data_IF_564604793509
#
_entry.id   IF_564604793509
#
_cell.length_a   1.000
_cell.length_b   1.000
_cell.length_c   1.000
_cell.angle_alpha   90.00
_cell.angle_beta   90.00
_cell.angle_gamma   90.00
#
_symmetry.space_group_name_H-M   'P 1'
#
loop_
_entity.id
_entity.type
_entity.pdbx_description
1 polymer ?
#
# COMPACT_ATOMS: atom_id res chain seq x y z
N UNK A 1 -14.92 17.88 -5.93
CA UNK A 1 -14.13 16.75 -5.66
C UNK A 1 -12.90 16.96 -6.44
N UNK A 2 -11.60 16.89 -5.26
CA UNK A 2 -10.41 17.68 -5.97
C UNK A 2 -9.71 16.31 -6.68
N UNK A 3 -9.10 16.02 -7.76
CA UNK A 3 -8.37 14.73 -8.07
C UNK A 3 -6.54 14.95 -7.60
N UNK A 4 -6.28 16.35 -7.01
CA UNK A 4 -5.18 16.24 -6.77
C UNK A 4 -3.37 16.01 -7.63
N UNK A 5 -3.95 15.98 -8.95
CA UNK A 5 -3.09 15.69 -10.13
C UNK A 5 -1.90 16.09 -9.96
N UNK A 6 -1.44 17.28 -9.86
CA UNK A 6 -0.27 18.24 -9.59
C UNK A 6 0.27 17.27 -8.40
N UNK A 7 -0.29 16.96 -6.82
CA UNK A 7 0.82 16.14 -6.08
C UNK A 7 0.99 14.95 -6.17
N UNK A 8 0.09 13.90 -7.34
CA UNK A 8 0.27 13.10 -7.83
C UNK A 8 1.75 12.70 -8.75
N UNK A 9 1.30 13.60 -9.41
CA UNK A 9 2.31 13.67 -10.65
C UNK A 9 3.73 13.99 -10.18
N UNK A 10 4.04 14.85 -9.04
CA UNK A 10 4.99 15.75 -8.73
C UNK A 10 4.89 15.75 -7.16
N UNK A 11 5.09 14.63 -6.10
CA UNK A 11 5.45 14.40 -4.89
C UNK A 11 6.06 15.65 -4.12
N UNK A 12 5.33 16.48 -3.49
CA UNK A 12 5.71 17.56 -2.75
C UNK A 12 6.79 17.31 -1.38
N UNK A 13 7.40 18.61 -1.35
CA UNK A 13 8.67 18.56 -0.35
C UNK A 13 7.93 18.75 0.61
N UNK A 14 7.14 19.14 1.04
CA UNK A 14 6.67 18.90 2.54
C UNK A 14 6.56 17.59 3.14
N UNK A 15 6.75 16.28 1.89
CA UNK A 15 6.68 14.80 2.14
C UNK A 15 7.85 14.28 3.11
N UNK A 16 9.19 15.35 3.21
CA UNK A 16 10.20 15.10 3.68
C UNK A 16 9.88 14.79 5.72
N UNK A 17 8.65 15.65 5.95
CA UNK A 17 8.21 15.56 7.15
C UNK A 17 8.28 13.97 7.76
N UNK A 18 7.42 13.11 7.07
CA UNK A 18 7.08 11.55 6.76
C UNK A 18 7.98 10.74 7.31
N UNK A 19 9.38 11.02 7.02
CA UNK A 19 10.80 10.50 6.83
C UNK A 19 10.55 9.25 7.56
N UNK A 20 11.44 7.92 7.14
CA UNK A 20 11.02 6.93 7.87
C UNK A 20 9.75 6.65 8.20
N UNK A 21 8.67 6.83 7.92
CA UNK A 21 7.43 6.16 8.33
C UNK A 21 6.98 4.93 7.60
N UNK A 22 6.50 4.68 8.28
CA UNK A 22 5.75 2.92 7.47
C UNK A 22 4.73 3.39 6.60
N UNK A 23 4.51 3.21 5.60
CA UNK A 23 3.75 3.56 4.42
C UNK A 23 2.89 2.34 4.25
N UNK A 24 1.47 2.76 4.84
CA UNK A 24 0.27 2.22 4.44
C UNK A 24 -0.36 2.84 2.97
N UNK A 25 -0.62 1.72 2.30
CA UNK A 25 -1.60 2.04 1.27
C UNK A 25 -2.94 1.57 1.38
N UNK A 26 -4.12 2.68 1.16
CA UNK A 26 -5.57 1.73 1.47
C UNK A 26 -6.17 2.70 -0.11
N UNK A 27 -6.32 2.23 -1.16
CA UNK A 27 -7.05 2.84 -2.36
C UNK A 27 -8.24 3.61 -2.24
N UNK A 28 -9.04 3.05 -1.60
CA UNK A 28 -10.58 3.41 -0.98
C UNK A 28 -10.88 3.40 0.67
N UNK A 29 -12.07 4.02 0.79
CA UNK A 29 -12.69 3.92 2.33
C UNK A 29 -12.89 2.48 2.68
N UNK A 30 -13.38 1.42 1.92
CA UNK A 30 -13.02 -0.26 2.06
C UNK A 30 -12.18 -0.89 2.60
N UNK A 31 -11.08 -0.19 1.79
CA UNK A 31 -9.86 -1.12 2.32
C UNK A 31 -9.47 -0.37 3.59
N UNK A 32 -9.27 1.29 3.66
CA UNK A 32 -9.00 1.49 5.08
C UNK A 32 -9.46 1.20 6.41
N UNK A 33 -11.02 1.07 6.27
CA UNK A 33 -11.86 0.03 7.29
C UNK A 33 -11.33 -1.34 7.30
N UNK A 34 -10.89 -2.26 6.34
CA UNK A 34 -10.67 -3.54 6.21
C UNK A 34 -9.22 -3.75 6.69
N UNK A 35 -8.18 -2.43 6.81
CA UNK A 35 -6.90 -2.41 7.41
C UNK A 35 -6.61 -2.16 8.58
N UNK A 36 -7.95 -1.20 9.05
CA UNK A 36 -8.38 -0.15 10.07
C UNK A 36 -7.51 -1.41 11.97
N UNK A 37 -7.97 -2.51 11.58
CA UNK A 37 -7.37 -3.45 13.19
C UNK A 37 -5.84 -3.67 13.21
N UNK A 38 -5.14 -3.77 11.64
CA UNK A 38 -4.07 -3.88 11.58
C UNK A 38 -3.23 -2.38 11.85
N UNK A 39 -3.49 -1.13 11.26
CA UNK A 39 -3.38 0.07 11.52
C UNK A 39 -3.21 0.58 12.87
N UNK A 40 -4.08 -0.14 13.68
CA UNK A 40 -4.57 0.30 15.15
C UNK A 40 -3.01 -0.24 15.77
N UNK A 41 -3.02 -1.34 15.72
CA UNK A 41 -1.42 -1.93 16.18
C UNK A 41 -0.10 -1.45 16.24
N UNK A 42 -0.42 -1.52 14.40
CA UNK A 42 1.25 -0.91 14.06
C UNK A 42 1.46 0.29 14.52
N UNK A 43 0.35 1.44 14.48
CA UNK A 43 0.88 2.77 14.76
C UNK A 43 1.01 3.19 16.13
N UNK A 44 1.28 2.11 17.35
CA UNK A 44 1.74 2.04 18.30
C UNK A 44 3.11 2.15 18.62
N UNK A 45 3.53 1.18 17.20
CA UNK A 45 5.21 0.85 17.22
C UNK A 45 5.70 2.47 15.77
N UNK A 46 4.98 2.17 15.12
CA UNK A 46 5.31 3.12 14.16
C UNK A 46 4.34 4.21 13.56
N UNK A 47 5.14 5.40 13.18
CA UNK A 47 4.69 6.54 12.29
C UNK A 47 4.07 6.21 11.21
N UNK A 48 2.65 6.09 10.65
CA UNK A 48 2.26 5.93 9.28
C UNK A 48 2.31 6.83 8.44
N UNK A 49 2.10 6.57 7.23
CA UNK A 49 1.93 7.59 6.43
C UNK A 49 1.18 6.94 5.66
N UNK A 50 -0.17 7.25 5.61
CA UNK A 50 -1.29 6.66 4.83
C UNK A 50 -1.27 7.06 3.30
N UNK A 51 -1.56 6.52 2.22
CA UNK A 51 -2.10 7.24 0.88
C UNK A 51 -3.03 6.26 0.44
N UNK A 52 -3.49 7.01 -0.91
CA UNK A 52 -5.21 6.64 -0.89
C UNK A 52 -4.98 6.74 -2.34
N UNK A 53 -6.06 6.24 -3.09
CA UNK A 53 -5.98 6.67 -4.69
C UNK A 53 -7.42 6.86 -4.75
N UNK A 54 -8.02 6.46 -4.45
CA UNK A 54 -10.05 7.21 -4.86
C UNK A 54 -10.26 8.54 -4.10
N UNK A 55 -10.18 9.72 -4.87
CA UNK A 55 -10.89 11.01 -4.42
C UNK A 55 -11.68 11.06 -3.46
N UNK A 56 -12.64 10.46 -3.26
CA UNK A 56 -14.12 9.92 -2.65
C UNK A 56 -13.21 9.45 -1.08
N UNK A 57 -11.51 9.13 -1.58
CA UNK A 57 -11.33 8.39 0.37
C UNK A 57 -11.18 9.51 1.41
N UNK A 58 -10.68 10.89 0.31
CA UNK A 58 -9.71 11.90 1.12
C UNK A 58 -10.65 12.41 2.35
N UNK A 59 -12.20 13.02 2.55
CA UNK A 59 -12.48 13.65 3.36
C UNK A 59 -12.94 12.78 4.29
N UNK A 60 -13.43 11.56 4.14
CA UNK A 60 -13.38 10.27 5.02
C UNK A 60 -11.75 9.92 5.64
N UNK A 61 -10.63 9.96 5.04
CA UNK A 61 -9.44 9.89 5.64
C UNK A 61 -9.26 11.04 6.25
N UNK A 62 -9.16 12.38 5.99
CA UNK A 62 -9.12 13.40 6.94
C UNK A 62 -9.76 13.53 8.24
N UNK A 63 -11.13 12.75 8.62
CA UNK A 63 -11.61 12.47 10.14
C UNK A 63 -11.10 11.84 10.32
N UNK A 64 -10.13 10.66 10.08
CA UNK A 64 -9.38 9.70 10.94
C UNK A 64 -7.79 9.82 11.17
N UNK A 65 -7.73 10.98 11.61
CA UNK A 65 -5.91 11.82 12.12
C UNK A 65 -5.49 11.01 12.98
N UNK A 66 -6.67 10.70 13.64
CA UNK A 66 -5.85 9.83 15.37
C UNK A 66 -5.39 8.33 14.67
N UNK A 67 -5.22 8.09 13.26
CA UNK A 67 -4.37 6.26 12.64
C UNK A 67 -3.29 7.00 12.07
N UNK A 68 -3.23 7.88 11.66
CA UNK A 68 -1.76 8.30 10.96
C UNK A 68 -1.09 9.53 10.64
N UNK A 69 0.16 9.93 10.45
CA UNK A 69 1.04 10.75 11.11
C UNK A 69 1.26 11.89 9.87
N UNK A 70 1.21 11.07 8.53
CA UNK A 70 0.83 11.78 7.74
C UNK A 70 -0.02 10.99 6.44
N UNK A 71 -1.00 12.24 5.92
CA UNK A 71 -1.86 11.83 4.59
C UNK A 71 -1.60 12.34 3.11
N UNK A 72 -1.63 11.69 2.14
CA UNK A 72 -0.94 11.77 0.89
C UNK A 72 -1.82 10.84 -0.33
N UNK A 73 -1.81 11.56 -1.47
CA UNK A 73 -2.40 11.15 -2.66
C UNK A 73 -1.79 10.12 -2.90
N UNK A 74 -1.47 8.87 -3.63
CA UNK A 74 -0.71 8.04 -3.96
C UNK A 74 -0.51 8.43 -5.38
N UNK A 75 1.60 8.72 -5.51
CA UNK A 75 1.72 9.26 -6.33
C UNK A 75 0.87 8.10 -7.60
N UNK A 76 1.24 8.97 -8.94
CA UNK A 76 0.68 8.63 -10.43
C UNK A 76 1.61 7.56 -10.84
N UNK A 77 1.27 6.45 -11.19
CA UNK A 77 2.08 5.17 -11.67
C UNK A 77 3.30 5.32 -12.79
N UNK A 78 3.96 6.33 -12.63
CA UNK A 78 5.02 6.35 -13.47
C UNK A 78 6.20 6.39 -12.94
N UNK A 79 7.30 6.27 -13.49
CA UNK A 79 8.74 6.08 -12.80
C UNK A 79 9.47 7.23 -11.97
N UNK A 80 9.14 8.42 -12.47
CA UNK A 80 9.59 9.65 -12.13
C UNK A 80 8.96 9.84 -10.64
N UNK A 81 7.45 9.83 -10.86
CA UNK A 81 6.54 10.12 -10.09
C UNK A 81 6.79 9.15 -8.47
N UNK A 82 6.78 7.70 -8.78
CA UNK A 82 6.87 6.66 -7.92
C UNK A 82 8.49 6.72 -6.99
N UNK A 83 9.53 7.41 -7.36
CA UNK A 83 10.62 7.54 -7.30
C UNK A 83 10.86 8.39 -6.64
N UNK A 84 10.46 9.47 -6.74
CA UNK A 84 10.04 11.45 -5.90
C UNK A 84 9.97 10.70 -5.24
N UNK A 85 8.54 10.14 -4.62
CA UNK A 85 7.80 9.59 -3.45
C UNK A 85 8.42 9.04 -2.62
N UNK A 86 9.12 7.97 -3.40
CA UNK A 86 9.99 7.25 -2.04
C UNK A 86 11.00 8.24 -1.80
N UNK A 87 12.09 8.55 -2.85
CA UNK A 87 13.36 9.94 -2.22
C UNK A 87 12.68 10.52 -1.26
N UNK A 88 11.91 11.25 -0.98
CA UNK A 88 11.44 12.36 -0.20
C UNK A 88 10.97 11.28 1.27
N UNK A 89 10.36 10.49 1.26
CA UNK A 89 9.48 9.70 2.36
C UNK A 89 10.72 8.79 2.88
N UNK A 90 11.31 8.11 2.33
CA UNK A 90 12.74 7.06 2.25
C UNK A 90 11.43 5.87 3.55
N UNK A 91 10.54 5.24 2.93
CA UNK A 91 9.62 4.83 3.94
C UNK A 91 10.34 3.17 4.77
N UNK A 92 10.03 2.82 5.82
CA UNK A 92 10.83 1.15 6.21
C UNK A 92 10.44 0.22 5.49
N UNK A 93 9.00 0.25 4.88
CA UNK A 93 8.22 -0.89 4.45
C UNK A 93 6.81 0.02 4.00
N UNK A 94 6.61 -0.56 2.81
CA UNK A 94 4.94 -0.34 1.96
C UNK A 94 4.45 -1.53 2.12
N UNK A 95 2.95 -1.52 3.03
CA UNK A 95 2.39 -2.24 3.08
C UNK A 95 1.09 -1.94 2.22
N UNK A 96 0.53 -2.80 0.97
CA UNK A 96 -0.46 -2.77 0.47
C UNK A 96 -2.24 -3.46 0.55
N UNK A 97 -3.07 -3.06 0.60
CA UNK A 97 -4.07 -3.53 0.74
C UNK A 97 -4.47 -4.35 -0.14
N UNK A 98 -5.32 -5.64 -0.34
CA UNK A 98 -6.02 -6.43 -0.91
C UNK A 98 -5.09 -6.62 -2.74
N UNK A 99 -5.68 -5.92 -3.56
CA UNK A 99 -4.92 -6.04 -4.93
C UNK A 99 -4.27 -4.66 -5.46
N UNK A 100 -4.20 -3.65 -5.23
CA UNK A 100 -3.47 -2.21 -5.95
C UNK A 100 -1.82 -2.77 -6.23
N UNK A 101 -2.29 -4.00 -7.63
CA UNK A 101 -1.28 -3.88 -8.47
C UNK A 101 -0.39 -2.95 -9.19
N UNK A 102 0.01 -1.86 -8.92
CA UNK A 102 0.66 -0.67 -9.74
C UNK A 102 1.84 -1.34 -10.45
N UNK A 103 2.10 -1.32 -11.49
CA UNK A 103 2.98 -1.67 -12.36
C UNK A 103 4.51 -0.84 -11.81
N UNK A 104 4.09 0.71 -11.82
CA UNK A 104 5.79 1.37 -11.71
C UNK A 104 5.74 1.54 -10.06
N UNK A 105 4.98 1.18 -9.21
CA UNK A 105 5.08 1.41 -7.61
C UNK A 105 5.72 0.20 -7.61
N UNK A 106 5.57 -0.85 -8.03
CA UNK A 106 6.04 -1.77 -7.72
C UNK A 106 7.32 -2.51 -8.04
N UNK A 107 7.56 -1.88 -9.37
CA UNK A 107 9.02 -2.24 -10.12
C UNK A 107 9.96 -1.26 -9.57
N UNK A 108 9.46 0.00 -9.73
CA UNK A 108 10.43 1.14 -9.56
C UNK A 108 11.03 1.84 -7.97
N UNK A 109 10.43 1.11 -7.06
CA UNK A 109 10.33 1.62 -5.58
C UNK A 109 11.43 0.55 -5.08
N UNK A 110 12.06 0.80 -4.13
CA UNK A 110 13.00 -0.03 -3.67
C UNK A 110 12.60 -0.61 -1.97
N UNK A 111 12.02 0.02 -1.47
CA UNK A 111 11.11 0.30 -0.05
C UNK A 111 10.77 -1.73 -0.15
N UNK A 112 11.01 -2.29 1.21
CA UNK A 112 10.07 -3.68 1.42
C UNK A 112 8.48 -3.91 1.16
N UNK A 113 8.25 -4.00 0.50
CA UNK A 113 6.57 -4.53 0.39
C UNK A 113 6.09 -5.85 0.64
N UNK A 114 4.94 -5.57 1.31
CA UNK A 114 3.95 -6.36 2.14
C UNK A 114 2.41 -6.26 1.50
N UNK A 115 1.82 -7.29 0.88
CA UNK A 115 0.56 -7.44 0.67
C UNK A 115 -0.31 -8.15 1.25
N UNK A 116 -1.39 -7.40 1.62
CA UNK A 116 -2.29 -8.00 2.67
C UNK A 116 -3.73 -7.64 2.62
N UNK A 117 -4.25 -8.99 3.19
CA UNK A 117 -6.09 -9.32 3.19
C UNK A 117 -5.82 -9.58 1.44
N UNK A 118 -4.36 -10.55 0.91
CA UNK A 118 -4.61 -11.24 -0.72
C UNK A 118 -5.54 -11.76 -0.93
N UNK A 119 -5.79 -11.83 -2.41
CA UNK A 119 -6.54 -13.19 -3.10
C UNK A 119 -6.18 -13.23 -4.38
N UNK A 120 -5.68 -14.23 -4.90
CA UNK A 120 -5.33 -14.52 -6.37
C UNK A 120 -6.39 -14.84 -7.50
N UNK A 121 -6.06 -14.29 -8.47
CA UNK A 121 -6.71 -14.49 -9.62
C UNK A 121 -5.90 -15.23 -10.83
N UNK A 122 -5.01 -15.25 -10.96
CA UNK A 122 -3.91 -15.92 -11.87
C UNK A 122 -3.74 -15.34 -13.09
N UNK A 123 -3.90 -14.02 -13.22
CA UNK A 123 -3.73 -13.19 -14.12
C UNK A 123 -2.07 -12.81 -14.63
N UNK A 124 -1.52 -12.93 -15.89
CA UNK A 124 -0.27 -13.22 -16.26
C UNK A 124 0.66 -11.74 -15.52
N UNK A 125 0.13 -10.78 -15.44
CA UNK A 125 0.27 -9.48 -15.15
C UNK A 125 0.53 -9.35 -13.13
N UNK A 126 -0.54 -10.11 -12.66
CA UNK A 126 -0.51 -10.30 -11.20
C UNK A 126 0.75 -11.54 -10.95
N UNK A 127 1.03 -12.28 -11.86
CA UNK A 127 2.03 -13.92 -11.92
C UNK A 127 3.27 -12.87 -11.77
N UNK A 128 3.43 -12.01 -12.84
CA UNK A 128 4.64 -11.23 -12.94
C UNK A 128 4.95 -10.32 -11.12
N UNK A 129 3.71 -9.57 -11.18
CA UNK A 129 3.64 -8.16 -10.16
C UNK A 129 4.18 -8.40 -8.67
N UNK A 130 3.71 -9.67 -8.29
CA UNK A 130 3.49 -10.38 -7.27
C UNK A 130 4.67 -10.69 -6.60
N UNK A 131 5.57 -11.05 -7.65
CA UNK A 131 7.47 -11.34 -7.39
C UNK A 131 7.99 -9.94 -6.49
N UNK A 132 7.36 -9.09 -6.51
CA UNK A 132 7.99 -8.08 -5.99
C UNK A 132 7.39 -7.67 -4.25
N UNK A 133 6.92 -8.32 -4.01
CA UNK A 133 6.91 -8.46 -2.87
C UNK A 133 7.70 -9.55 -1.75
N UNK A 134 7.89 -9.00 -0.74
CA UNK A 134 8.78 -9.23 0.37
C UNK A 134 7.55 -10.59 0.91
N UNK A 135 6.55 -10.00 1.47
CA UNK A 135 5.09 -11.07 2.19
C UNK A 135 4.31 -10.38 1.38
N UNK A 136 3.40 -11.52 1.53
CA UNK A 136 1.88 -12.02 1.45
C UNK A 136 1.32 -12.49 1.89
N UNK A 137 0.46 -11.67 2.80
CA UNK A 137 -0.64 -12.53 3.49
C UNK A 137 -1.70 -12.27 2.76
N UNK A 138 -2.29 -13.79 2.67
CA UNK A 138 -3.23 -14.22 1.58
C UNK A 138 -4.77 -14.53 2.87
N UNK A 139 -5.77 -14.55 1.97
CA UNK A 139 -7.19 -14.74 2.44
C UNK A 139 -7.47 -16.18 3.21
N UNK A 140 -6.88 -17.49 2.24
CA UNK A 140 -6.98 -18.29 2.40
C UNK A 140 -5.75 -19.38 1.99
N UNK A 141 -5.71 -20.36 2.41
CA UNK A 141 -4.88 -21.35 2.41
C UNK A 141 -4.61 -21.71 0.51
N UNK A 142 -5.68 -21.83 -0.17
CA UNK A 142 -5.62 -22.19 -1.55
C UNK A 142 -5.11 -20.57 -2.17
N UNK A 143 -5.21 -19.49 -2.10
CA UNK A 143 -4.51 -17.97 -2.24
C UNK A 143 -2.91 -17.79 -1.53
N UNK A 144 -2.72 -18.82 -0.94
CA UNK A 144 -1.18 -18.78 -0.47
C UNK A 144 -0.62 -19.90 -1.73
N UNK A 145 -1.12 -20.86 -1.56
CA UNK A 145 -0.43 -21.84 -2.45
C UNK A 145 -0.26 -21.02 -4.21
N UNK A 146 -1.50 -20.29 -4.53
CA UNK A 146 -1.58 -19.62 -6.28
C UNK A 146 -0.13 -18.86 -5.91
N UNK A 147 -0.18 -18.12 -5.16
CA UNK A 147 1.25 -16.73 -5.02
C UNK A 147 2.32 -18.05 -4.77
N UNK A 148 2.43 -18.97 -3.82
CA UNK A 148 3.96 -19.83 -3.89
C UNK A 148 4.40 -20.25 -4.85
N UNK A 149 3.28 -20.54 -6.01
CA UNK A 149 2.96 -21.30 -7.74
C UNK A 149 3.50 -19.91 -8.23
N UNK A 150 3.53 -18.80 -7.60
CA UNK A 150 3.57 -18.11 -8.93
C UNK A 150 5.29 -17.04 -9.02
N UNK A 151 5.70 -17.56 -7.21
CA UNK A 151 7.74 -18.12 -7.20
C UNK A 151 7.56 -17.09 -5.87
N UNK A 152 6.18 -16.53 -5.26
CA UNK A 152 6.51 -15.75 -3.57
C UNK A 152 6.85 -16.54 -3.20
N UNK A 153 8.29 -16.27 -2.18
CA UNK A 153 8.91 -17.30 -1.26
C UNK A 153 8.21 -16.88 0.27
N UNK A 154 7.73 -15.46 1.03
CA UNK A 154 6.90 -15.45 2.23
C UNK A 154 5.44 -15.53 1.97
N UNK A 155 4.64 -16.45 1.89
CA UNK A 155 3.12 -16.33 1.46
C UNK A 155 2.16 -16.90 2.87
N UNK A 156 1.82 -16.32 3.46
CA UNK A 156 0.62 -16.71 4.97
C UNK A 156 -0.12 -16.30 4.69
N UNK A 157 -1.87 -17.58 4.67
CA UNK A 157 -2.95 -17.34 5.31
C UNK A 157 -3.22 -17.38 6.69
N UNK A 158 -3.58 -16.03 6.85
CA UNK A 158 -4.11 -15.19 8.01
C UNK A 158 -5.63 -15.00 7.96
N UNK A 159 -6.37 -15.41 7.17
CA UNK A 159 -7.80 -15.07 7.22
C UNK A 159 -8.19 -13.99 6.41
N UNK A 160 -9.55 -13.78 6.03
CA UNK A 160 -9.95 -12.34 5.41
C UNK A 160 -10.09 -11.18 6.84
N UNK A 161 -9.60 -10.47 6.59
CA UNK A 161 -9.48 -9.32 7.29
C UNK A 161 -10.72 -8.41 7.34
N UNK A 162 -11.93 -8.86 6.51
CA UNK A 162 -13.61 -8.48 6.33
C UNK A 162 -14.25 -8.93 6.92
N UNK A 163 -13.97 -10.06 8.03
CA UNK A 163 -14.78 -11.17 8.62
C UNK A 163 -14.06 -11.15 10.32
#
# INVERSE_FOLDING_TARGET
MRFEFIRRLLPQEDLKKCRGFLWVHTASVGEFNTLLPLIKELKREHRILLTYFSPRAKEYLETKKEFYGCLYPLPLDNPLSVKRFENLVKPKALIIAERELWPSLLTFTKVPKALVNAYAKGSAVERFLVKRFRLIIARTKEDAEKFKAFGVKNVFPCGNLKF
#
